data_IF_824687799365
#
_entry.id   IF_824687799365
#
_cell.length_a   1.000
_cell.length_b   1.000
_cell.length_c   1.000
_cell.angle_alpha   90.00
_cell.angle_beta   90.00
_cell.angle_gamma   90.00
#
_symmetry.space_group_name_H-M   'P 1'
#
loop_
_entity.id
_entity.type
_entity.pdbx_description
1 polymer ?
#
# COMPACT_ATOMS: atom_id res chain seq x y z
N UNK A 1 -14.32 13.17 -14.58
CA UNK A 1 -14.51 11.74 -14.00
C UNK A 1 -12.84 11.41 -13.62
N UNK A 2 -11.83 11.13 -12.75
CA UNK A 2 -10.59 10.74 -12.82
C UNK A 2 -10.98 8.89 -12.52
N UNK A 3 -10.94 8.21 -13.73
CA UNK A 3 -11.05 7.05 -13.89
C UNK A 3 -9.71 6.03 -12.76
N UNK A 4 -10.49 6.05 -11.61
CA UNK A 4 -9.74 4.97 -11.03
C UNK A 4 -9.89 3.69 -11.56
N UNK A 5 -8.07 2.99 -11.58
CA UNK A 5 -8.02 1.54 -11.83
C UNK A 5 -8.87 0.79 -11.34
N UNK A 6 -9.62 0.02 -12.15
CA UNK A 6 -10.60 -0.90 -11.54
C UNK A 6 -10.07 -2.19 -10.85
N UNK A 7 -8.75 -2.15 -11.44
CA UNK A 7 -7.75 -3.66 -11.28
C UNK A 7 -7.44 -3.66 -9.56
N UNK A 8 -7.55 -2.70 -9.37
CA UNK A 8 -6.77 -2.55 -7.71
C UNK A 8 -7.97 -2.31 -6.95
N UNK A 9 -9.48 -2.24 -7.22
CA UNK A 9 -10.47 -1.96 -6.17
C UNK A 9 -10.74 -3.42 -5.68
N UNK A 10 -10.45 -4.11 -5.92
CA UNK A 10 -10.78 -5.62 -5.48
C UNK A 10 -9.41 -5.93 -4.37
N UNK A 11 -8.60 -5.76 -4.49
CA UNK A 11 -7.40 -5.94 -3.38
C UNK A 11 -7.66 -6.41 -1.89
N UNK A 12 -7.59 -7.42 -1.98
CA UNK A 12 -7.84 -8.20 -0.43
C UNK A 12 -6.39 -7.74 0.47
N UNK A 13 -6.54 -6.91 0.87
CA UNK A 13 -5.62 -6.51 2.06
C UNK A 13 -5.34 -8.09 3.11
N UNK A 14 -6.56 -8.52 3.73
CA UNK A 14 -6.50 -9.50 4.63
C UNK A 14 -5.64 -10.32 4.39
N UNK A 15 -5.01 -10.80 2.75
CA UNK A 15 -4.42 -11.92 2.57
C UNK A 15 -3.18 -11.32 2.50
N UNK A 16 -2.37 -10.18 2.65
CA UNK A 16 -1.24 -9.70 2.54
C UNK A 16 -0.23 -9.57 4.31
N UNK A 17 1.35 -10.34 2.92
CA UNK A 17 2.06 -10.33 4.25
C UNK A 17 2.42 -8.94 5.41
N UNK A 18 2.20 -9.31 6.35
CA UNK A 18 2.95 -8.42 7.32
C UNK A 18 4.10 -8.16 7.28
N UNK A 19 4.29 -7.03 7.65
CA UNK A 19 6.10 -5.95 7.94
C UNK A 19 6.24 -6.65 8.92
N UNK A 20 7.82 -6.97 8.99
CA UNK A 20 8.68 -7.35 10.09
C UNK A 20 9.15 -5.92 10.76
N UNK A 21 8.50 -5.33 11.60
CA UNK A 21 8.23 -3.82 12.22
C UNK A 21 9.75 -4.38 13.50
N UNK A 22 10.05 -5.08 14.05
CA UNK A 22 11.08 -5.06 14.62
C UNK A 22 12.47 -4.81 13.76
N UNK A 23 12.70 -5.12 12.35
CA UNK A 23 13.91 -4.45 11.72
C UNK A 23 14.18 -2.97 11.57
N UNK A 24 12.76 -2.42 11.56
CA UNK A 24 12.65 -1.11 11.32
C UNK A 24 13.24 -0.16 12.69
N UNK A 25 14.04 1.02 12.13
CA UNK A 25 14.16 2.16 13.40
C UNK A 25 12.80 2.94 13.68
N UNK A 26 12.70 3.93 14.19
CA UNK A 26 11.73 4.88 14.73
C UNK A 26 11.13 5.60 13.26
N UNK A 27 12.30 6.30 12.99
CA UNK A 27 11.47 7.35 11.38
C UNK A 27 11.25 6.14 10.61
N UNK A 28 11.87 5.14 10.18
CA UNK A 28 11.33 4.31 9.41
C UNK A 28 10.02 3.74 9.80
N UNK A 29 9.92 3.55 10.72
CA UNK A 29 8.07 2.97 10.96
C UNK A 29 7.61 3.98 11.08
N UNK A 30 7.30 5.36 11.59
CA UNK A 30 6.63 6.12 11.43
C UNK A 30 6.04 6.40 9.27
N UNK A 31 7.08 6.33 8.86
CA UNK A 31 7.41 6.45 7.27
C UNK A 31 6.55 5.28 6.60
N UNK A 32 6.71 4.18 6.93
CA UNK A 32 5.77 2.80 6.56
C UNK A 32 4.25 2.74 7.09
N UNK A 33 4.14 3.75 8.45
CA UNK A 33 2.79 3.57 8.94
C UNK A 33 1.85 4.07 8.03
N UNK A 34 2.60 5.15 7.76
CA UNK A 34 1.76 6.10 6.81
C UNK A 34 1.63 5.66 5.34
N UNK A 35 2.37 4.91 4.57
CA UNK A 35 2.16 3.87 3.30
C UNK A 35 1.48 3.10 3.54
N UNK A 36 1.22 2.02 4.73
CA UNK A 36 0.20 1.31 4.87
C UNK A 36 -0.94 1.94 4.77
N UNK A 37 -1.54 3.13 5.60
CA UNK A 37 -2.67 4.19 5.35
C UNK A 37 -2.93 4.19 4.44
N UNK A 38 -2.14 4.78 3.52
CA UNK A 38 -2.17 5.08 2.02
C UNK A 38 -2.73 3.94 1.46
N UNK A 39 -2.39 3.20 1.49
CA UNK A 39 -2.51 1.44 0.98
C UNK A 39 -3.96 1.07 1.15
N UNK A 40 -4.22 1.36 2.36
CA UNK A 40 -5.65 0.86 2.91
C UNK A 40 -7.00 1.98 2.70
N UNK A 41 -6.32 2.95 2.66
CA UNK A 41 -7.66 3.75 2.44
C UNK A 41 -7.80 3.63 0.96
N UNK A 42 -6.79 3.64 -0.10
CA UNK A 42 -6.94 3.44 -0.96
C UNK A 42 -7.75 1.88 -1.44
N UNK A 43 -7.70 0.69 -0.83
CA UNK A 43 -8.07 -0.30 -0.79
C UNK A 43 -10.20 -0.53 -0.30
N UNK A 44 -9.81 0.45 0.58
CA UNK A 44 -11.70 0.71 1.12
C UNK A 44 -12.19 1.96 -0.48
N UNK A 45 -11.19 2.16 -0.94
CA UNK A 45 -12.19 2.93 -2.51
C UNK A 45 -12.19 4.01 -2.06
N UNK A 46 -11.24 4.82 -0.81
CA UNK A 46 -11.40 6.62 -1.11
C UNK A 46 -10.21 7.13 -1.78
N UNK A 47 -10.45 8.03 -2.33
CA UNK A 47 -10.36 9.07 -3.17
C UNK A 47 -9.00 9.08 -3.18
N UNK A 48 -7.85 8.64 -4.34
CA UNK A 48 -6.39 9.53 -4.26
C UNK A 48 -6.18 10.54 -3.53
N UNK A 49 -6.90 11.70 -4.14
CA UNK A 49 -6.86 12.66 -3.64
C UNK A 49 -7.02 13.48 -2.14
N UNK A 50 -8.25 12.61 -1.99
CA UNK A 50 -8.67 12.86 -0.43
C UNK A 50 -7.28 11.84 0.37
N UNK A 51 -6.90 10.71 0.05
CA UNK A 51 -5.57 9.75 0.19
C UNK A 51 -4.39 10.76 0.81
N UNK A 52 -4.33 11.46 -0.43
CA UNK A 52 -2.85 12.90 -0.24
C UNK A 52 -3.06 13.28 0.34
N UNK A 53 -3.89 14.44 0.84
CA UNK A 53 -4.28 15.04 1.86
C UNK A 53 -4.15 14.86 3.03
N UNK A 54 -4.64 13.62 3.55
CA UNK A 54 -4.47 12.92 4.87
C UNK A 54 -2.86 12.30 5.15
N UNK A 55 -2.31 11.62 4.33
CA UNK A 55 -1.51 11.09 3.92
C UNK A 55 -0.20 11.54 3.54
N UNK A 56 0.17 12.39 2.66
CA UNK A 56 0.87 13.09 1.96
C UNK A 56 1.41 11.99 0.84
N UNK A 57 1.21 11.37 0.77
CA UNK A 57 1.45 9.88 -0.38
C UNK A 57 0.76 10.45 -1.50
N UNK A 58 1.45 10.95 -2.54
CA UNK A 58 0.77 10.72 -4.07
C UNK A 58 0.64 9.21 -4.67
N UNK A 59 -0.36 9.56 -5.83
CA UNK A 59 -1.18 8.55 -6.59
C UNK A 59 -0.13 7.37 -7.27
N UNK A 60 1.39 8.19 -7.91
CA UNK A 60 2.22 7.34 -8.17
C UNK A 60 2.95 6.55 -7.32
N UNK A 61 2.90 6.75 -5.98
CA UNK A 61 3.77 6.04 -5.08
C UNK A 61 2.54 5.01 -4.76
N UNK A 62 1.24 5.22 -4.53
CA UNK A 62 0.28 4.15 -4.12
C UNK A 62 0.06 3.15 -4.93
N UNK A 63 0.20 3.90 -6.35
CA UNK A 63 -0.45 2.78 -7.46
C UNK A 63 1.20 1.78 -7.43
N UNK A 64 2.62 2.08 -7.18
CA UNK A 64 3.83 1.41 -7.44
C UNK A 64 3.89 0.57 -6.05
N UNK A 65 3.09 0.75 -5.27
CA UNK A 65 3.47 -0.07 -3.91
C UNK A 65 2.30 -1.16 -3.99
N UNK A 66 1.46 -1.41 -4.73
CA UNK A 66 0.13 -2.04 -4.97
C UNK A 66 0.76 -3.10 -6.11
N UNK A 67 1.30 -2.56 -6.99
CA UNK A 67 1.59 -2.74 -8.51
C UNK A 67 2.57 -4.58 -7.53
N UNK A 68 3.92 -3.71 -6.83
CA UNK A 68 5.04 -4.55 -5.99
C UNK A 68 4.28 -5.07 -5.13
N UNK A 69 3.07 -4.76 -4.13
CA UNK A 69 2.88 -5.63 -3.17
C UNK A 69 2.10 -6.85 -4.00
N UNK A 70 1.66 -7.01 -5.00
CA UNK A 70 1.02 -8.07 -5.58
C UNK A 70 2.20 -8.65 -6.95
N UNK A 71 3.02 -8.49 -6.85
CA UNK A 71 4.51 -9.29 -7.64
C UNK A 71 4.36 -10.63 -6.67
N UNK A 72 4.66 -11.58 -7.29
CA UNK A 72 5.14 -13.06 -6.62
C UNK A 72 6.54 -12.84 -5.62
N UNK A 73 6.68 -13.28 -4.78
CA UNK A 73 7.91 -13.12 -3.75
C UNK A 73 8.39 -14.83 -4.31
N UNK A 74 9.48 -14.79 -4.00
CA UNK A 74 10.35 -16.52 -3.80
C UNK A 74 10.01 -17.51 -2.76
N UNK A 75 8.98 -16.92 -1.99
CA UNK A 75 8.51 -17.84 -0.67
C UNK A 75 7.61 -17.90 -1.33
N UNK A 76 7.03 -18.05 -2.57
CA UNK A 76 5.29 -18.83 -3.19
C UNK A 76 4.17 -17.68 -2.74
N UNK A 77 4.69 -16.52 -1.74
CA UNK A 77 3.41 -15.71 -1.59
C UNK A 77 3.53 -14.23 -2.53
N UNK A 78 2.73 -13.23 -2.76
CA UNK A 78 2.81 -12.22 -2.89
C UNK A 78 3.56 -11.14 -1.83
N UNK A 79 4.32 -10.14 -2.31
CA UNK A 79 5.04 -9.49 -1.43
C UNK A 79 4.31 -8.96 -0.30
N UNK A 80 3.09 -8.24 -0.67
CA UNK A 80 1.73 -7.47 0.20
C UNK A 80 2.70 -6.46 0.57
N UNK A 81 2.54 -5.73 2.04
CA UNK A 81 2.92 -4.62 3.08
C UNK A 81 4.58 -4.92 2.56
N UNK A 82 5.28 -6.02 2.56
CA UNK A 82 6.66 -6.22 2.34
C UNK A 82 7.45 -5.66 1.32
N UNK A 83 6.38 -4.70 0.33
CA UNK A 83 7.08 -4.38 -0.98
C UNK A 83 6.57 -2.50 -0.25
N UNK A 84 6.42 -2.05 0.55
CA UNK A 84 6.26 -0.34 1.02
C UNK A 84 7.85 0.13 1.46
#
# INVERSE_FOLDING_TARGET
MIRRKPEFQSIDLSSWPSIAWTKLDVAAREVTKRRIEAVERYARGERVKDIEKVTGVNRRQIYRWIERGLAPHPDGRIFGFRAL
#
